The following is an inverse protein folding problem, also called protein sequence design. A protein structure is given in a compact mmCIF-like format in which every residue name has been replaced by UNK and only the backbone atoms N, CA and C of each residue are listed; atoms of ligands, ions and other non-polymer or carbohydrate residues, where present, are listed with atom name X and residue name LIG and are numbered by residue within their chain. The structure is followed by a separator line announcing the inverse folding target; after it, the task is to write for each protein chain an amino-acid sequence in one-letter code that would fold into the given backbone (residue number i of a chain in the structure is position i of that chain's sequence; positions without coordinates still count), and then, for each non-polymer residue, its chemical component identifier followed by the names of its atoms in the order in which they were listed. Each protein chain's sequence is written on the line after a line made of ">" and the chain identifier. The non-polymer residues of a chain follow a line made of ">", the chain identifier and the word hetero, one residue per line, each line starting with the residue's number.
data_IF_926990368206
#
_entry.id   IF_926990368206
#
_cell.length_a   1.000
_cell.length_b   1.000
_cell.length_c   1.000
_cell.angle_alpha   90.00
_cell.angle_beta   90.00
_cell.angle_gamma   90.00
#
_symmetry.space_group_name_H-M   'P 1'
#
loop_
_entity.id
_entity.type
_entity.pdbx_description
1 polymer ?
2 water ?
#
# COMPACT_ATOMS: atom_id res chain seq x y z
N UNK A 8 -0.54 12.69 -9.08
CA UNK A 8 -1.97 12.47 -9.29
C UNK A 8 -2.49 11.37 -8.38
N UNK A 9 -3.60 11.63 -7.71
CA UNK A 9 -4.10 10.73 -6.68
C UNK A 9 -5.18 9.84 -7.26
N UNK A 10 -5.07 8.53 -7.01
CA UNK A 10 -6.01 7.55 -7.55
C UNK A 10 -6.44 6.56 -6.46
N UNK A 11 -7.52 5.84 -6.77
CA UNK A 11 -8.27 5.05 -5.80
C UNK A 11 -8.34 3.61 -6.24
N UNK A 12 -8.06 2.69 -5.31
CA UNK A 12 -8.04 1.27 -5.63
C UNK A 12 -8.83 0.53 -4.57
N UNK A 13 -9.72 -0.35 -5.02
CA UNK A 13 -10.44 -1.26 -4.14
C UNK A 13 -9.92 -2.66 -4.41
N UNK A 14 -9.31 -3.28 -3.41
CA UNK A 14 -8.71 -4.59 -3.60
C UNK A 14 -9.40 -5.61 -2.71
N UNK A 15 -9.76 -6.75 -3.29
CA UNK A 15 -10.29 -7.86 -2.51
C UNK A 15 -9.12 -8.77 -2.16
N UNK A 16 -8.89 -8.95 -0.87
CA UNK A 16 -7.79 -9.78 -0.42
C UNK A 16 -7.99 -11.23 -0.85
N UNK A 17 -6.88 -11.91 -1.08
CA UNK A 17 -6.87 -13.33 -1.37
C UNK A 17 -5.94 -14.00 -0.38
N UNK A 18 -6.48 -14.89 0.44
CA UNK A 18 -5.71 -15.62 1.45
C UNK A 18 -4.93 -14.66 2.34
N UNK A 19 -5.57 -13.54 2.70
CA UNK A 19 -4.99 -12.57 3.60
C UNK A 19 -4.04 -11.56 2.99
N UNK A 20 -3.80 -11.59 1.68
CA UNK A 20 -2.83 -10.67 1.08
C UNK A 20 -3.44 -9.81 -0.02
N UNK A 21 -2.85 -8.63 -0.21
CA UNK A 21 -3.20 -7.73 -1.31
C UNK A 21 -2.28 -7.89 -2.52
N UNK A 22 -1.26 -8.74 -2.42
CA UNK A 22 -0.38 -8.95 -3.54
C UNK A 22 0.61 -7.84 -3.77
N UNK A 23 0.96 -7.08 -2.73
CA UNK A 23 2.07 -6.15 -2.86
C UNK A 23 2.65 -5.91 -1.48
N UNK A 24 3.88 -5.40 -1.46
CA UNK A 24 4.57 -5.05 -0.24
C UNK A 24 4.91 -3.56 -0.28
N UNK A 25 5.37 -3.04 0.85
CA UNK A 25 5.68 -1.61 0.97
C UNK A 25 7.04 -1.38 1.62
N UNK A 26 7.64 -0.25 1.29
CA UNK A 26 8.88 0.20 1.91
C UNK A 26 8.71 1.65 2.34
N UNK A 27 9.30 2.01 3.48
CA UNK A 27 9.25 3.37 3.95
C UNK A 27 8.61 3.52 5.32
N UNK A 28 8.22 4.74 5.63
CA UNK A 28 7.78 5.07 6.97
C UNK A 28 8.60 6.22 7.54
N UNK A 29 8.08 6.89 8.56
CA UNK A 29 8.75 8.07 9.10
C UNK A 29 10.10 7.73 9.72
N UNK A 30 10.29 6.47 10.12
CA UNK A 30 11.55 6.03 10.71
C UNK A 30 12.51 5.46 9.67
N UNK A 31 12.32 5.78 8.39
CA UNK A 31 13.22 5.37 7.32
C UNK A 31 13.68 6.61 6.57
N UNK A 32 14.57 6.41 5.60
CA UNK A 32 15.12 7.50 4.80
C UNK A 32 14.49 7.62 3.41
N UNK A 33 13.34 7.00 3.16
CA UNK A 33 12.68 7.20 1.87
C UNK A 33 12.24 8.66 1.75
N UNK A 34 12.02 9.17 0.54
CA UNK A 34 11.54 10.56 0.40
C UNK A 34 10.29 10.82 1.21
N UNK A 35 10.33 11.88 2.01
CA UNK A 35 9.21 12.36 2.84
C UNK A 35 8.82 11.38 3.94
N UNK A 36 9.59 10.32 4.16
CA UNK A 36 9.18 9.33 5.12
C UNK A 36 7.92 8.59 4.72
N UNK A 37 7.58 8.60 3.43
CA UNK A 37 6.34 8.04 2.95
C UNK A 37 6.35 6.53 2.88
N UNK A 38 5.22 5.99 2.44
CA UNK A 38 5.04 4.55 2.24
C UNK A 38 4.91 4.31 0.75
N UNK A 39 5.79 3.47 0.19
CA UNK A 39 5.86 3.25 -1.25
C UNK A 39 5.67 1.78 -1.59
N UNK A 40 4.99 1.53 -2.71
CA UNK A 40 4.74 0.16 -3.15
C UNK A 40 6.05 -0.45 -3.61
N UNK A 41 6.40 -1.60 -3.03
CA UNK A 41 7.73 -2.17 -3.20
C UNK A 41 7.76 -3.22 -4.30
N UNK A 42 7.05 -4.31 -4.07
CA UNK A 42 6.95 -5.42 -5.00
C UNK A 42 5.48 -5.62 -5.28
N UNK A 43 5.17 -6.11 -6.47
CA UNK A 43 3.82 -6.53 -6.81
C UNK A 43 3.87 -7.95 -7.33
N UNK A 44 3.04 -8.82 -6.76
CA UNK A 44 3.04 -10.24 -7.10
C UNK A 44 2.23 -10.48 -8.38
N UNK A 45 2.83 -11.08 -9.41
CA UNK A 45 2.06 -11.43 -10.61
C UNK A 45 0.86 -12.29 -10.25
N UNK A 46 -0.29 -11.93 -10.80
CA UNK A 46 -1.52 -12.65 -10.51
C UNK A 46 -2.11 -12.38 -9.15
N UNK A 47 -1.52 -11.48 -8.37
CA UNK A 47 -2.11 -11.11 -7.11
C UNK A 47 -3.21 -10.08 -7.29
N UNK A 48 -3.88 -9.76 -6.18
CA UNK A 48 -4.96 -8.76 -6.26
C UNK A 48 -4.56 -7.44 -6.90
N UNK A 49 -3.45 -6.84 -6.46
CA UNK A 49 -3.03 -5.55 -7.01
C UNK A 49 -2.69 -5.68 -8.49
N UNK A 50 -2.04 -6.78 -8.87
CA UNK A 50 -1.69 -6.98 -10.28
C UNK A 50 -2.94 -7.10 -11.14
N UNK A 51 -3.92 -7.88 -10.69
CA UNK A 51 -5.13 -8.07 -11.48
C UNK A 51 -5.96 -6.79 -11.57
N UNK A 52 -6.04 -6.01 -10.49
CA UNK A 52 -6.83 -4.78 -10.57
C UNK A 52 -6.21 -3.79 -11.54
N UNK A 53 -4.87 -3.69 -11.55
CA UNK A 53 -4.14 -3.08 -12.65
C UNK A 53 -3.62 -1.67 -12.42
N UNK A 54 -4.12 -0.95 -11.41
CA UNK A 54 -3.76 0.46 -11.30
C UNK A 54 -2.44 0.69 -10.58
N UNK A 55 -2.13 -0.15 -9.59
CA UNK A 55 -1.00 0.13 -8.72
C UNK A 55 0.30 -0.14 -9.46
N UNK A 56 1.24 0.80 -9.36
CA UNK A 56 2.58 0.62 -9.92
C UNK A 56 3.62 0.63 -8.81
N UNK A 57 4.66 -0.18 -8.99
CA UNK A 57 5.83 -0.11 -8.10
C UNK A 57 6.34 1.32 -8.02
N UNK A 58 6.61 1.78 -6.80
CA UNK A 58 7.07 3.13 -6.57
C UNK A 58 5.98 4.13 -6.25
N UNK A 59 4.71 3.81 -6.51
CA UNK A 59 3.65 4.74 -6.13
C UNK A 59 3.60 4.89 -4.61
N UNK A 60 3.11 6.05 -4.15
CA UNK A 60 3.08 6.35 -2.72
C UNK A 60 1.71 6.00 -2.17
N UNK A 61 1.68 5.14 -1.15
CA UNK A 61 0.41 4.77 -0.54
C UNK A 61 0.05 5.83 0.51
N UNK A 62 -1.02 6.58 0.27
CA UNK A 62 -1.40 7.67 1.15
C UNK A 62 -2.38 7.24 2.23
N UNK A 63 -3.35 6.40 1.89
CA UNK A 63 -4.42 6.12 2.83
C UNK A 63 -4.88 4.68 2.67
N UNK A 64 -5.25 4.06 3.79
CA UNK A 64 -5.74 2.68 3.82
C UNK A 64 -7.01 2.66 4.66
N UNK A 65 -8.13 2.30 4.03
CA UNK A 65 -9.42 2.18 4.73
C UNK A 65 -9.74 3.45 5.51
N UNK A 66 -9.58 4.58 4.83
CA UNK A 66 -9.88 5.88 5.42
C UNK A 66 -8.92 6.35 6.48
N UNK A 67 -7.82 5.65 6.72
CA UNK A 67 -6.84 6.01 7.74
C UNK A 67 -5.58 6.51 7.04
N UNK A 68 -5.20 7.76 7.32
CA UNK A 68 -4.00 8.33 6.71
C UNK A 68 -2.75 7.64 7.23
N UNK A 69 -1.79 7.41 6.33
CA UNK A 69 -0.50 6.85 6.72
C UNK A 69 0.51 7.93 7.04
N UNK A 70 0.10 9.20 6.95
CA UNK A 70 1.01 10.29 7.29
C UNK A 70 1.42 10.19 8.76
N UNK A 71 2.73 10.16 9.00
CA UNK A 71 3.27 10.11 10.35
C UNK A 71 3.46 8.72 10.91
N UNK A 72 3.16 7.67 10.15
CA UNK A 72 3.26 6.31 10.65
C UNK A 72 4.65 5.74 10.40
N UNK A 73 5.09 4.89 11.33
CA UNK A 73 6.31 4.13 11.12
C UNK A 73 6.06 3.00 10.12
N UNK A 74 7.15 2.37 9.66
CA UNK A 74 7.03 1.22 8.78
C UNK A 74 6.12 0.15 9.36
N UNK A 75 6.37 -0.23 10.62
CA UNK A 75 5.58 -1.29 11.24
C UNK A 75 4.10 -0.92 11.30
N UNK A 76 3.79 0.35 11.55
CA UNK A 76 2.40 0.76 11.67
C UNK A 76 1.68 0.70 10.32
N UNK A 77 2.36 1.11 9.24
CA UNK A 77 1.76 1.01 7.91
C UNK A 77 1.51 -0.44 7.51
N UNK A 78 2.50 -1.31 7.74
CA UNK A 78 2.31 -2.73 7.44
C UNK A 78 1.10 -3.28 8.20
N UNK A 79 1.00 -2.94 9.49
CA UNK A 79 -0.16 -3.38 10.26
C UNK A 79 -1.46 -2.89 9.63
N UNK A 80 -1.45 -1.65 9.11
CA UNK A 80 -2.62 -1.15 8.38
C UNK A 80 -2.99 -2.06 7.22
N UNK A 81 -2.00 -2.62 6.54
CA UNK A 81 -2.32 -3.44 5.38
C UNK A 81 -2.69 -4.88 5.74
N UNK A 82 -2.52 -5.29 6.99
CA UNK A 82 -2.78 -6.68 7.35
C UNK A 82 -4.01 -6.86 8.25
N UNK A 83 -5.06 -6.05 8.02
CA UNK A 83 -6.25 -6.09 8.86
C UNK A 83 -7.23 -7.18 8.48
N UNK A 84 -8.31 -7.27 9.26
CA UNK A 84 -9.25 -8.40 9.10
C UNK A 84 -10.24 -8.24 7.96
N UNK A 85 -10.46 -7.02 7.46
CA UNK A 85 -11.48 -6.83 6.45
C UNK A 85 -11.12 -7.51 5.14
N UNK A 86 -12.16 -7.94 4.43
CA UNK A 86 -11.98 -8.62 3.15
C UNK A 86 -11.45 -7.67 2.08
N UNK A 87 -11.82 -6.40 2.17
CA UNK A 87 -11.55 -5.41 1.13
C UNK A 87 -10.67 -4.33 1.73
N UNK A 88 -9.69 -3.88 0.96
CA UNK A 88 -8.86 -2.75 1.34
C UNK A 88 -9.15 -1.61 0.37
N UNK A 89 -9.48 -0.45 0.92
CA UNK A 89 -9.73 0.75 0.15
C UNK A 89 -8.48 1.61 0.26
N UNK A 90 -7.75 1.74 -0.84
CA UNK A 90 -6.44 2.36 -0.86
C UNK A 90 -6.48 3.65 -1.66
N UNK A 91 -5.74 4.64 -1.19
CA UNK A 91 -5.54 5.89 -1.92
C UNK A 91 -4.05 6.09 -2.14
N UNK A 92 -3.66 6.27 -3.40
CA UNK A 92 -2.25 6.37 -3.76
C UNK A 92 -1.96 7.61 -4.59
N UNK A 93 -0.69 8.00 -4.59
CA UNK A 93 -0.16 9.03 -5.48
C UNK A 93 0.67 8.36 -6.56
N UNK A 94 0.43 8.73 -7.82
CA UNK A 94 1.28 8.26 -8.90
C UNK A 94 2.67 8.88 -8.75
N UNK A 95 3.67 8.06 -8.44
CA UNK A 95 5.02 8.54 -8.15
C UNK A 95 6.07 7.68 -8.86
#
# INVERSE_FOLDING_TARGET
>A
GSQTNTGEIYFVELVKEDGTLGFSVTGGINTSVPHGGIYVKSIIPGGPAAKEGQILQGDRLLQVDGVSLCGLTHKQAVQCLKGPGQVARLVLERRG
#
